data_IF_935419209359
#
_entry.id   IF_935419209359
#
_cell.length_a   1.000
_cell.length_b   1.000
_cell.length_c   1.000
_cell.angle_alpha   90.00
_cell.angle_beta   90.00
_cell.angle_gamma   90.00
#
_symmetry.space_group_name_H-M   'P 1'
#
loop_
_entity.id
_entity.type
_entity.pdbx_description
1 polymer ?
#
# COMPACT_ATOMS: atom_id res chain seq x y z
N UNK A 1 10.33 15.43 -10.94
CA UNK A 1 9.23 14.11 -11.69
C UNK A 1 10.07 13.08 -11.32
N UNK A 2 9.75 12.27 -10.20
CA UNK A 2 10.51 10.73 -9.58
C UNK A 2 9.75 9.44 -10.48
N UNK A 3 10.18 8.57 -10.70
CA UNK A 3 9.84 7.63 -11.08
C UNK A 3 10.13 6.35 -10.88
N UNK A 4 9.10 5.10 -10.40
CA UNK A 4 9.07 3.57 -10.12
C UNK A 4 8.70 2.59 -11.36
N UNK A 5 9.44 2.00 -12.21
CA UNK A 5 9.42 2.18 -13.11
C UNK A 5 8.02 2.47 -14.24
N UNK A 6 7.50 2.15 -14.16
CA UNK A 6 6.26 2.85 -15.25
C UNK A 6 5.49 3.99 -14.12
N UNK A 7 5.12 3.41 -12.69
CA UNK A 7 4.63 4.62 -11.95
C UNK A 7 5.16 6.23 -12.32
N UNK A 8 4.46 7.21 -12.64
CA UNK A 8 5.50 8.55 -12.70
C UNK A 8 4.76 9.25 -11.29
N UNK A 9 6.02 9.73 -10.34
CA UNK A 9 5.39 10.62 -9.32
C UNK A 9 5.97 12.09 -9.72
N UNK A 10 5.34 13.08 -9.12
CA UNK A 10 5.09 14.23 -8.69
C UNK A 10 6.15 14.44 -7.87
N UNK A 11 6.53 13.94 -7.00
CA UNK A 11 7.62 14.55 -5.45
C UNK A 11 8.59 12.47 -5.81
N UNK A 12 9.46 12.91 -4.54
CA UNK A 12 10.39 11.65 -3.91
C UNK A 12 10.37 11.78 -2.89
N UNK A 13 9.46 12.05 -2.14
CA UNK A 13 9.24 11.98 -1.04
C UNK A 13 7.58 11.41 -0.62
N UNK A 14 7.87 10.09 0.33
CA UNK A 14 7.11 8.93 -0.08
C UNK A 14 6.28 9.13 1.75
N UNK A 15 5.16 8.35 1.81
CA UNK A 15 5.18 8.70 3.56
C UNK A 15 5.10 6.31 3.78
N UNK A 16 6.19 6.99 4.81
CA UNK A 16 6.41 5.54 5.39
C UNK A 16 5.88 4.77 5.83
N UNK A 17 5.42 3.31 5.80
CA UNK A 17 4.31 2.31 6.52
C UNK A 17 5.06 2.40 7.99
N UNK A 18 3.67 2.61 8.58
CA UNK A 18 4.16 2.88 9.89
C UNK A 18 3.09 2.04 10.96
N UNK A 19 3.25 0.57 11.46
CA UNK A 19 1.95 -0.03 11.61
C UNK A 19 1.35 0.17 12.81
N UNK A 20 0.43 0.06 12.87
CA UNK A 20 -1.14 1.21 13.64
C UNK A 20 -1.31 2.52 13.28
N UNK A 21 -0.64 3.10 11.94
CA UNK A 21 -1.15 4.55 12.01
C UNK A 21 -1.31 5.04 10.43
N UNK A 22 -0.76 4.27 9.63
CA UNK A 22 -0.86 4.32 8.14
C UNK A 22 -1.82 3.67 7.76
N UNK A 23 -3.19 3.96 8.02
CA UNK A 23 -4.37 3.95 8.00
C UNK A 23 -4.88 4.66 6.88
N UNK A 24 -6.39 4.66 5.91
CA UNK A 24 -6.72 5.46 5.23
C UNK A 24 -6.95 6.80 5.81
N UNK A 25 -7.75 7.32 6.79
CA UNK A 25 -7.82 8.85 7.81
C UNK A 25 -6.33 9.57 7.11
N UNK A 26 -5.63 8.85 8.11
CA UNK A 26 -4.46 9.04 8.15
C UNK A 26 -3.70 9.55 6.83
N UNK A 27 -3.57 8.18 5.70
CA UNK A 27 -3.09 9.00 4.66
C UNK A 27 -3.72 9.97 4.22
N UNK A 28 -5.18 9.67 3.90
CA UNK A 28 -6.13 11.40 3.39
C UNK A 28 -5.70 12.87 4.31
N UNK A 29 -5.41 12.68 5.27
CA UNK A 29 -4.51 14.10 6.21
C UNK A 29 -3.28 14.29 5.59
N UNK A 30 -2.12 13.53 5.37
CA UNK A 30 -0.96 13.83 5.01
C UNK A 30 -1.24 14.07 3.38
N UNK A 31 -2.03 13.79 2.67
CA UNK A 31 -2.71 14.20 0.99
C UNK A 31 -3.09 15.34 1.50
N UNK A 32 -3.91 15.88 1.89
CA UNK A 32 -4.09 17.24 2.28
C UNK A 32 -3.38 18.26 2.68
N UNK A 33 -2.20 18.12 3.58
CA UNK A 33 -1.17 18.42 3.86
C UNK A 33 -0.20 18.87 2.51
N UNK A 34 -0.31 17.98 1.69
CA UNK A 34 0.70 17.27 0.45
C UNK A 34 2.00 17.46 0.99
N UNK A 35 3.18 17.29 -0.03
CA UNK A 35 4.62 17.51 -0.03
C UNK A 35 4.97 15.82 -0.82
N UNK A 36 4.35 14.52 -0.01
CA UNK A 36 3.93 13.36 -0.44
C UNK A 36 3.35 12.90 -1.62
N UNK A 37 3.89 11.88 -2.18
CA UNK A 37 3.34 11.65 -3.52
C UNK A 37 2.43 10.22 -3.30
N UNK A 38 3.88 9.37 -3.02
CA UNK A 38 3.05 7.75 -3.07
C UNK A 38 3.15 7.47 -1.47
N UNK A 39 1.93 6.88 -1.22
CA UNK A 39 1.55 6.47 0.68
C UNK A 39 1.72 5.38 0.65
N UNK A 40 2.17 4.74 2.04
CA UNK A 40 2.51 3.35 1.87
C UNK A 40 1.04 2.84 3.11
N UNK A 41 0.94 1.59 2.71
CA UNK A 41 -0.55 1.28 4.01
C UNK A 41 0.23 1.03 5.15
N UNK A 42 -0.70 0.26 6.39
CA UNK A 42 0.38 -0.42 7.22
C UNK A 42 0.97 -1.57 6.89
N UNK A 43 1.59 -2.52 7.48
CA UNK A 43 1.80 -4.02 7.45
C UNK A 43 0.91 -4.67 7.21
N UNK A 44 0.50 -5.48 5.94
CA UNK A 44 -0.29 -6.15 5.66
C UNK A 44 0.23 -7.75 5.33
N UNK A 45 -0.59 -8.75 6.07
CA UNK A 45 -0.01 -10.14 5.82
C UNK A 45 -0.53 -10.21 5.11
N UNK A 46 0.29 -11.09 3.97
CA UNK A 46 0.41 -11.92 2.50
C UNK A 46 -0.85 -13.07 3.09
N UNK A 47 -1.01 -14.05 3.57
CA UNK A 47 -1.76 -14.79 4.08
C UNK A 47 -3.02 -14.49 4.10
N UNK A 48 -3.14 -13.68 5.26
CA UNK A 48 -4.44 -12.70 5.71
C UNK A 48 -4.86 -11.59 4.72
N UNK A 49 -4.70 -11.11 4.22
CA UNK A 49 -4.37 -11.09 2.62
C UNK A 49 -5.48 -11.74 1.78
N UNK A 50 -4.83 -13.08 1.61
CA UNK A 50 -5.20 -13.92 0.52
C UNK A 50 -6.89 -14.72 1.03
N UNK A 51 -6.95 -14.75 2.41
CA UNK A 51 -8.03 -15.38 3.02
C UNK A 51 -8.93 -14.06 3.17
N UNK A 52 -9.18 -13.16 2.91
CA UNK A 52 -9.90 -12.06 3.00
C UNK A 52 -10.52 -11.65 4.39
N UNK A 53 -9.04 -11.78 5.40
CA UNK A 53 -9.16 -11.28 6.98
C UNK A 53 -10.00 -10.09 6.55
N UNK A 54 -10.82 -9.83 7.65
CA UNK A 54 -11.29 -8.04 8.01
C UNK A 54 -10.49 -7.58 8.04
N UNK A 55 -9.69 -7.75 8.90
CA UNK A 55 -8.06 -6.72 9.50
C UNK A 55 -7.41 -6.40 8.54
N UNK A 56 -7.17 -7.69 7.41
CA UNK A 56 -6.09 -7.35 6.61
C UNK A 56 -6.92 -6.13 5.09
N UNK A 57 -8.11 -6.51 5.17
CA UNK A 57 -9.05 -6.05 3.81
C UNK A 57 -9.19 -4.26 4.79
N UNK A 58 -9.62 -4.22 5.88
CA UNK A 58 -8.92 -2.89 6.40
C UNK A 58 -7.97 -2.08 6.24
N UNK A 59 -7.06 -2.96 6.27
CA UNK A 59 -5.80 -2.15 6.30
C UNK A 59 -5.37 -1.55 4.35
N UNK A 60 -5.80 -1.91 3.76
CA UNK A 60 -5.72 -1.46 2.46
C UNK A 60 -6.93 -0.70 1.65
N UNK A 61 -8.08 -0.36 2.67
CA UNK A 61 -9.03 0.42 2.15
C UNK A 61 -8.29 1.78 1.60
N UNK A 62 -9.20 2.18 1.05
CA UNK A 62 -8.64 2.99 -0.06
C UNK A 62 -10.08 3.90 -0.77
N UNK A 63 -10.01 4.98 -1.93
CA UNK A 63 -10.34 5.81 -2.27
C UNK A 63 -9.95 6.55 -3.44
N UNK A 64 -10.73 7.41 -4.51
CA UNK A 64 -10.17 8.19 -5.55
C UNK A 64 -9.10 9.51 -4.97
N UNK A 65 -8.90 9.77 -3.79
CA UNK A 65 -8.04 10.98 -3.35
C UNK A 65 -6.82 10.05 -2.59
N UNK A 66 -6.74 8.58 -2.26
CA UNK A 66 -5.76 8.39 -1.63
C UNK A 66 -4.92 7.36 -2.79
N UNK A 67 -4.00 7.91 -3.29
CA UNK A 67 -3.35 7.44 -5.02
C UNK A 67 -2.49 8.39 -5.21
N UNK A 68 -1.45 8.03 -5.73
CA UNK A 68 -1.13 6.51 -5.48
C UNK A 68 -0.70 5.62 -4.65
N UNK A 69 -1.03 4.96 -4.40
CA UNK A 69 -1.18 4.03 -3.27
C UNK A 69 -0.01 2.54 -3.17
N UNK A 70 1.14 2.34 -2.58
CA UNK A 70 1.59 1.36 -2.02
C UNK A 70 1.08 0.50 -1.21
N UNK A 71 0.93 -0.65 -1.35
CA UNK A 71 1.04 -1.46 -0.13
C UNK A 71 1.67 -2.39 0.14
N UNK A 72 2.08 -2.37 1.38
CA UNK A 72 3.59 -2.97 2.28
C UNK A 72 2.67 -4.76 2.47
N UNK A 73 3.56 -5.82 1.66
CA UNK A 73 2.90 -7.14 1.89
C UNK A 73 4.72 -7.63 3.21
N UNK A 74 3.88 -8.50 3.90
CA UNK A 74 4.95 -9.54 4.22
C UNK A 74 4.32 -10.63 4.76
N UNK A 75 5.40 -11.66 4.67
CA UNK A 75 5.16 -13.02 5.01
C UNK A 75 6.19 -13.95 4.77
N UNK A 76 6.30 -15.11 5.18
CA UNK A 76 7.45 -16.07 5.28
C UNK A 76 7.22 -17.19 4.09
N UNK A 77 6.33 -17.24 3.29
CA UNK A 77 5.73 -18.65 2.06
C UNK A 77 5.80 -17.35 1.08
N UNK A 78 6.73 -17.66 -0.09
CA UNK A 78 6.98 -17.30 -1.41
C UNK A 78 5.26 -17.01 -2.02
N UNK A 79 4.99 -18.38 -2.13
CA UNK A 79 3.56 -18.51 -2.97
C UNK A 79 2.38 -17.84 -2.34
N UNK A 80 2.48 -17.68 -0.82
CA UNK A 80 1.62 -16.35 -0.53
C UNK A 80 1.91 -15.18 -0.58
N UNK A 81 3.03 -14.27 -0.58
CA UNK A 81 3.45 -13.41 -1.08
C UNK A 81 2.93 -12.94 -2.66
N UNK A 82 3.54 -13.74 -3.46
CA UNK A 82 3.16 -14.03 -5.35
C UNK A 82 1.57 -13.54 -5.39
N UNK A 83 0.83 -14.34 -4.31
CA UNK A 83 -0.49 -14.43 -4.76
C UNK A 83 -1.07 -13.62 -4.42
N UNK A 84 -1.04 -12.98 -2.92
CA UNK A 84 -1.15 -11.70 -2.77
C UNK A 84 -1.23 -10.23 -3.11
N UNK A 85 0.39 -10.63 -4.01
CA UNK A 85 0.62 -9.20 -5.18
C UNK A 85 -0.29 -9.37 -6.13
N UNK A 86 -0.56 -10.56 -6.97
CA UNK A 86 -1.69 -10.54 -8.04
C UNK A 86 -3.05 -9.90 -7.53
N UNK A 87 -3.48 -10.28 -6.63
CA UNK A 87 -5.10 -9.83 -5.85
C UNK A 87 -4.91 -8.36 -5.85
N UNK A 88 -3.84 -7.61 -5.05
CA UNK A 88 -3.65 -6.26 -5.00
C UNK A 88 -3.82 -5.50 -6.40
N UNK A 89 -2.59 -6.34 -7.26
CA UNK A 89 -2.59 -6.00 -8.49
C UNK A 89 -3.85 -5.86 -8.91
N UNK A 90 -4.63 -7.26 -9.29
CA UNK A 90 -6.20 -6.98 -10.04
C UNK A 90 -6.81 -5.81 -9.06
N UNK A 91 -6.69 -5.51 -7.92
CA UNK A 91 -7.39 -4.51 -6.85
C UNK A 91 -6.84 -2.85 -7.33
N UNK A 92 -6.34 -2.86 -8.13
CA UNK A 92 -5.69 -1.46 -9.20
C UNK A 92 -4.72 -0.74 -7.84
N UNK A 93 -3.81 -1.55 -6.96
CA UNK A 93 -2.99 -1.08 -6.03
C UNK A 93 -1.71 -0.57 -6.82
N UNK A 94 -1.37 0.00 -7.23
CA UNK A 94 -0.31 1.31 -8.07
C UNK A 94 1.54 0.64 -7.83
N UNK A 95 1.45 0.29 -6.56
CA UNK A 95 3.06 -0.54 -6.57
C UNK A 95 2.50 -1.62 -5.01
N UNK A 96 3.20 -2.32 -4.79
CA UNK A 96 3.77 -3.46 -4.03
C UNK A 96 5.05 -3.24 -2.83
N UNK A 97 4.81 -2.83 -1.94
CA UNK A 97 6.35 -3.33 -1.70
C UNK A 97 6.44 -4.42 -0.46
N UNK A 98 7.53 -4.87 -0.67
CA UNK A 98 8.04 -6.26 0.55
C UNK A 98 8.78 -5.71 2.19
N UNK A 99 8.50 -6.01 3.14
CA UNK A 99 8.52 -5.70 4.03
C UNK A 99 9.85 -6.95 4.31
N UNK A 100 11.14 -6.38 4.39
CA UNK A 100 12.25 -7.84 4.78
C UNK A 100 12.71 -8.06 6.00
#
# INVERSE_FOLDING_TARGET
MFSLCQLQLRSNLFLSPLAGYTNLPFRLVIREIGGVDLCTTDLVNARSRIEQNPKALKLIESNQQDSPLSVQLFGGVKEEMRDASIILQEHGVDSIDVNM
#
